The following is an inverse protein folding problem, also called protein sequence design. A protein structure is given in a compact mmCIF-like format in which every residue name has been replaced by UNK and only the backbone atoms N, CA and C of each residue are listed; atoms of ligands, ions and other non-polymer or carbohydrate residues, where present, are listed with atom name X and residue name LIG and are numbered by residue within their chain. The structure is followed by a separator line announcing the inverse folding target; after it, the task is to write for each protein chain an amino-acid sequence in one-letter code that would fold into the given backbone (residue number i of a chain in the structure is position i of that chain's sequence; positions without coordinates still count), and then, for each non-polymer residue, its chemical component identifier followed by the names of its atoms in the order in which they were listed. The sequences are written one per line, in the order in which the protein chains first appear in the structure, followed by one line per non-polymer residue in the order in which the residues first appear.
data_IF_873785624195
#
_entry.id   IF_873785624195
#
_cell.length_a   1.000
_cell.length_b   1.000
_cell.length_c   1.000
_cell.angle_alpha   90.00
_cell.angle_beta   90.00
_cell.angle_gamma   90.00
#
_symmetry.space_group_name_H-M   'P 1'
#
loop_
_entity.id
_entity.type
_entity.pdbx_description
1 polymer ?
#
# COMPACT_ATOMS: atom_id res chain seq x y z
N UNK A 1 2.21 20.91 -18.40
CA UNK A 1 2.50 20.12 -17.42
C UNK A 1 1.76 20.27 -16.20
N UNK A 2 1.03 19.06 -15.60
CA UNK A 2 0.64 19.54 -14.59
C UNK A 2 1.25 19.88 -13.39
N UNK A 3 0.97 21.39 -12.77
CA UNK A 3 1.91 21.81 -11.56
C UNK A 3 1.56 21.08 -10.25
N UNK A 4 2.25 20.36 -9.71
CA UNK A 4 2.11 19.02 -8.98
C UNK A 4 1.30 19.17 -7.56
N UNK A 5 1.67 21.05 -7.39
CA UNK A 5 1.87 22.01 -5.93
C UNK A 5 0.40 22.79 -5.71
N UNK A 6 -0.13 22.26 -6.83
CA UNK A 6 -2.02 23.46 -6.63
C UNK A 6 -2.69 22.14 -5.43
N UNK A 7 -3.10 23.03 -4.42
CA UNK A 7 -4.35 22.56 -3.62
C UNK A 7 -5.22 21.49 -4.20
N UNK A 8 -5.82 21.37 -5.47
CA UNK A 8 -6.94 21.07 -6.34
C UNK A 8 -5.83 19.57 -6.80
N UNK A 9 -4.85 19.10 -6.74
CA UNK A 9 -4.37 18.23 -7.45
C UNK A 9 -3.75 17.26 -5.61
N UNK A 10 -4.51 16.58 -4.99
CA UNK A 10 -4.46 16.11 -3.85
C UNK A 10 -3.95 14.78 -3.91
N UNK A 11 -3.87 13.48 -2.99
CA UNK A 11 -3.65 12.69 -3.65
C UNK A 11 -4.66 11.80 -4.23
N UNK A 12 -5.55 11.89 -3.47
CA UNK A 12 -7.01 11.62 -4.49
C UNK A 12 -7.11 12.13 -6.30
N UNK A 13 -7.06 13.06 -6.48
CA UNK A 13 -6.98 13.98 -7.96
C UNK A 13 -5.73 12.95 -8.57
N UNK A 14 -4.57 12.79 -8.39
CA UNK A 14 -3.76 11.55 -8.85
C UNK A 14 -3.71 10.31 -8.92
N UNK A 15 -4.52 10.24 -7.80
CA UNK A 15 -5.07 8.93 -7.80
C UNK A 15 -5.80 8.16 -9.12
N UNK A 16 -6.88 8.88 -9.34
CA UNK A 16 -7.92 9.42 -10.30
C UNK A 16 -7.23 9.29 -11.69
N UNK A 17 -6.43 10.70 -12.03
CA UNK A 17 -5.68 10.81 -13.25
C UNK A 17 -4.79 9.35 -13.53
N UNK A 18 -4.31 8.40 -13.22
CA UNK A 18 -3.38 7.48 -12.79
C UNK A 18 -4.66 6.33 -13.18
N UNK A 19 -5.20 6.22 -13.25
CA UNK A 19 -6.73 5.29 -12.75
C UNK A 19 -7.28 5.20 -14.27
N UNK A 20 -7.00 6.34 -14.90
CA UNK A 20 -7.52 6.60 -16.03
C UNK A 20 -6.11 6.13 -17.62
N UNK A 21 -5.04 6.16 -16.92
CA UNK A 21 -4.27 5.81 -17.97
C UNK A 21 -4.15 4.35 -18.62
N UNK A 22 -3.22 4.27 -19.55
CA UNK A 22 -3.47 2.93 -20.10
C UNK A 22 -2.25 2.03 -19.28
N UNK A 23 -1.38 2.42 -18.89
CA UNK A 23 0.01 2.09 -17.92
C UNK A 23 0.77 2.97 -17.69
N UNK A 24 1.82 3.39 -16.50
CA UNK A 24 2.50 4.12 -15.88
C UNK A 24 3.88 3.33 -16.07
N UNK A 25 4.76 3.93 -16.40
CA UNK A 25 6.27 3.38 -15.90
C UNK A 25 6.77 4.86 -14.47
N UNK A 26 6.78 4.31 -13.67
CA UNK A 26 7.02 4.97 -12.00
C UNK A 26 8.37 4.42 -11.56
N UNK A 27 8.61 5.41 -11.48
CA UNK A 27 9.96 5.86 -10.15
C UNK A 27 10.14 6.23 -8.88
N UNK A 28 8.72 6.45 -8.53
CA UNK A 28 8.64 7.17 -7.44
C UNK A 28 7.66 5.96 -6.47
N UNK A 29 7.96 5.68 -5.17
CA UNK A 29 7.02 4.88 -4.53
C UNK A 29 5.31 4.95 -4.34
N UNK A 30 5.33 6.56 -4.57
CA UNK A 30 3.57 6.53 -4.53
C UNK A 30 2.93 6.69 -5.69
N UNK A 31 3.81 6.51 -6.79
CA UNK A 31 3.16 6.32 -8.18
C UNK A 31 2.93 5.43 -8.56
N UNK A 32 4.06 3.89 -8.12
CA UNK A 32 3.78 2.88 -8.00
C UNK A 32 2.45 2.17 -7.14
N UNK A 33 2.38 2.53 -6.15
CA UNK A 33 1.19 2.27 -4.94
C UNK A 33 -0.14 2.56 -5.73
N UNK A 34 -0.32 3.87 -6.25
CA UNK A 34 -1.30 4.41 -6.54
C UNK A 34 -1.66 3.90 -8.09
N UNK A 35 -0.60 3.45 -8.92
CA UNK A 35 -1.07 2.82 -10.02
C UNK A 35 -0.92 1.54 -9.55
N UNK A 36 -1.02 0.61 -8.67
CA UNK A 36 -1.18 -0.62 -7.96
C UNK A 36 -3.10 -0.59 -7.31
N UNK A 37 -3.03 0.50 -6.81
CA UNK A 37 -4.28 0.71 -5.95
C UNK A 37 -5.51 0.93 -7.13
N UNK A 38 -4.84 1.30 -8.36
CA UNK A 38 -5.88 2.09 -9.28
C UNK A 38 -6.11 0.88 -10.33
N UNK A 39 -5.34 -0.31 -10.17
CA UNK A 39 -5.61 -1.52 -11.13
C UNK A 39 -4.79 -1.08 -11.85
N UNK A 40 -4.27 -0.09 -12.53
CA UNK A 40 -3.23 0.29 -13.61
C UNK A 40 -2.09 -0.20 -13.90
N UNK A 41 -1.82 -1.04 -15.16
CA UNK A 41 -0.30 -1.85 -14.99
C UNK A 41 0.52 -0.60 -14.98
N UNK A 42 1.97 -1.47 -14.38
CA UNK A 42 3.06 -0.49 -14.55
C UNK A 42 4.72 -0.83 -14.45
N UNK A 43 4.70 -0.40 -15.22
CA UNK A 43 6.60 -0.81 -14.60
C UNK A 43 7.50 0.07 -14.01
N UNK A 44 8.15 -0.74 -12.72
CA UNK A 44 8.78 0.20 -11.94
C UNK A 44 10.13 0.12 -11.89
N UNK A 45 10.52 1.25 -11.81
CA UNK A 45 12.59 1.92 -11.45
C UNK A 45 12.77 1.72 -10.30
N UNK A 46 13.34 0.79 -9.83
CA UNK A 46 13.69 0.62 -8.69
C UNK A 46 15.08 1.29 -8.08
N UNK A 47 15.38 2.33 -7.47
CA UNK A 47 16.51 2.64 -6.69
C UNK A 47 16.73 2.53 -5.13
N UNK A 48 15.58 1.53 -4.91
CA UNK A 48 15.41 1.90 -3.02
C UNK A 48 14.43 0.16 -3.24
N UNK A 49 15.39 -0.23 -2.01
CA UNK A 49 14.96 -1.83 -1.58
C UNK A 49 13.84 -1.69 -1.08
N UNK A 50 12.83 -0.98 -1.06
CA UNK A 50 11.59 -0.55 -0.46
C UNK A 50 10.52 -0.68 -1.73
N UNK A 51 11.50 -0.43 -2.93
CA UNK A 51 10.54 -0.50 -4.19
C UNK A 51 10.64 -1.83 -4.67
N UNK A 52 11.45 -2.89 -4.39
CA UNK A 52 11.39 -4.16 -4.91
C UNK A 52 11.07 -5.01 -3.82
N UNK A 53 11.09 -5.07 -2.58
CA UNK A 53 10.09 -5.54 -1.96
C UNK A 53 8.32 -5.39 -1.57
N UNK A 54 7.97 -4.48 -2.71
CA UNK A 54 7.04 -4.11 -2.82
C UNK A 54 6.09 -4.83 -4.31
N UNK A 55 7.24 -4.65 -5.20
CA UNK A 55 7.01 -5.50 -6.60
C UNK A 55 6.88 -7.36 -6.38
N UNK A 56 7.65 -7.43 -5.11
CA UNK A 56 8.13 -8.73 -4.37
C UNK A 56 6.53 -9.57 -4.25
N UNK A 57 5.98 -8.60 -3.57
CA UNK A 57 5.08 -8.92 -3.03
C UNK A 57 3.99 -8.81 -3.34
N UNK A 58 3.80 -7.95 -4.75
CA UNK A 58 2.53 -8.15 -5.64
C UNK A 58 2.85 -9.41 -6.58
N UNK A 59 4.03 -9.95 -6.22
CA UNK A 59 3.91 -10.81 -7.81
C UNK A 59 4.80 -10.57 -8.81
N UNK A 60 5.07 -9.06 -8.94
CA UNK A 60 5.40 -8.05 -10.10
C UNK A 60 6.60 -7.60 -10.13
N UNK A 61 7.71 -9.04 -9.75
CA UNK A 61 9.27 -8.15 -9.78
C UNK A 61 9.74 -8.45 -11.21
N UNK A 62 9.45 -9.19 -12.02
CA UNK A 62 9.62 -8.88 -13.56
C UNK A 62 9.11 -7.60 -14.19
N UNK A 63 8.28 -7.14 -14.02
CA UNK A 63 8.22 -5.73 -14.06
C UNK A 63 9.11 -4.80 -13.33
N UNK A 64 9.65 -4.64 -12.27
CA UNK A 64 10.87 -4.03 -11.51
C UNK A 64 11.97 -3.65 -12.25
N UNK A 65 12.71 -3.30 -12.89
CA UNK A 65 13.56 -2.68 -13.43
C UNK A 65 14.79 -2.39 -12.28
N UNK A 66 15.90 -2.74 -11.81
CA UNK A 66 16.90 -2.09 -11.25
C UNK A 66 17.47 -1.09 -11.81
N UNK A 67 17.39 0.61 -11.22
CA UNK A 67 17.73 1.89 -11.62
C UNK A 67 19.79 1.19 -12.61
N UNK A 68 20.45 0.62 -11.66
CA UNK A 68 21.88 0.18 -12.40
C UNK A 68 21.84 -0.54 -13.84
N UNK A 69 20.46 -1.59 -13.89
CA UNK A 69 20.31 -2.38 -15.37
C UNK A 69 19.55 -1.57 -16.38
N UNK A 70 18.82 0.09 -15.95
CA UNK A 70 18.22 1.01 -16.63
C UNK A 70 19.03 1.00 -18.02
N UNK A 71 18.01 0.62 -19.41
CA UNK A 71 19.11 0.99 -20.41
C UNK A 71 17.26 1.06 -21.54
N UNK A 72 17.61 1.57 -22.26
CA UNK A 72 16.54 1.77 -23.70
C UNK A 72 15.71 0.28 -23.86
N UNK A 73 16.30 -0.21 -23.91
CA UNK A 73 16.39 -1.41 -24.82
C UNK A 73 15.64 -2.66 -23.42
N UNK A 74 16.06 -1.74 -22.33
CA UNK A 74 15.32 -2.70 -20.83
C UNK A 74 14.12 -2.74 -20.32
N UNK A 75 14.02 -1.40 -20.81
CA UNK A 75 13.12 -0.67 -20.44
C UNK A 75 11.84 -0.70 -21.72
N UNK A 76 11.94 -0.83 -22.79
CA UNK A 76 10.99 -0.95 -24.26
C UNK A 76 11.04 -2.59 -23.82
N UNK A 77 11.39 -3.64 -23.78
CA UNK A 77 11.84 -5.33 -23.26
C UNK A 77 10.60 -5.63 -22.14
N UNK A 78 11.17 -4.74 -21.18
CA UNK A 78 9.53 -4.99 -19.93
C UNK A 78 8.38 -4.45 -20.34
N UNK A 79 8.42 -3.41 -21.32
CA UNK A 79 7.47 -2.53 -21.26
C UNK A 79 6.01 -2.92 -22.19
N UNK A 80 6.84 -3.74 -23.21
CA UNK A 80 6.50 -4.86 -24.05
C UNK A 80 5.99 -5.75 -23.36
N UNK A 81 6.61 -6.48 -22.98
CA UNK A 81 6.01 -7.71 -22.18
C UNK A 81 4.88 -7.45 -20.82
N UNK A 82 4.88 -6.39 -20.58
CA UNK A 82 3.65 -6.28 -19.87
C UNK A 82 2.66 -5.77 -20.43
N UNK A 83 2.74 -5.25 -21.79
CA UNK A 83 1.78 -5.22 -22.56
C UNK A 83 0.88 -6.02 -23.27
N UNK A 84 2.10 -7.35 -23.49
CA UNK A 84 1.40 -8.53 -23.85
C UNK A 84 0.98 -9.33 -23.24
N UNK A 85 1.28 -8.63 -21.90
CA UNK A 85 0.48 -9.66 -20.09
C UNK A 85 -0.55 -8.85 -19.99
N UNK A 86 -0.96 -7.63 -20.58
CA UNK A 86 -1.62 -6.91 -20.01
C UNK A 86 -2.69 -6.98 -19.14
N UNK A 87 -3.70 -7.95 -19.61
CA UNK A 87 -5.13 -8.24 -19.31
C UNK A 87 -4.23 -9.35 -17.79
N UNK A 88 -3.97 -10.27 -18.01
CA UNK A 88 -3.17 -10.75 -16.69
C UNK A 88 -2.43 -10.58 -15.58
N UNK A 89 -1.50 -8.93 -16.02
CA UNK A 89 -1.66 -8.26 -15.21
C UNK A 89 -2.35 -7.59 -14.19
N UNK A 90 -3.48 -6.45 -15.06
CA UNK A 90 -4.59 -6.12 -14.38
C UNK A 90 -5.58 -7.22 -13.56
N UNK A 91 -5.83 -8.40 -13.79
CA UNK A 91 -5.83 -9.47 -12.70
C UNK A 91 -5.38 -9.57 -11.67
N UNK A 92 -4.32 -9.74 -11.80
CA UNK A 92 -3.17 -9.66 -11.02
C UNK A 92 -3.29 -8.96 -9.68
N UNK A 93 -3.17 -7.38 -10.74
CA UNK A 93 -3.42 -6.44 -9.51
C UNK A 93 -4.61 -6.34 -8.76
N UNK A 94 -5.58 -6.39 -9.58
CA UNK A 94 -7.28 -6.90 -8.82
C UNK A 94 -7.59 -7.87 -7.60
N UNK A 95 -6.60 -8.78 -7.80
CA UNK A 95 -6.26 -10.10 -6.99
C UNK A 95 -5.89 -9.84 -5.11
N UNK A 96 -4.61 -9.01 -5.93
CA UNK A 96 -3.83 -8.55 -4.65
C UNK A 96 -4.29 -7.57 -4.15
N UNK A 97 -4.93 -6.65 -4.89
CA UNK A 97 -5.71 -5.12 -3.92
C UNK A 97 -6.63 -6.09 -3.30
N UNK A 98 -7.69 -6.67 -3.46
CA UNK A 98 -8.81 -7.85 -2.54
C UNK A 98 -8.16 -8.50 -1.70
N UNK A 99 -6.62 -9.02 -1.31
CA UNK A 99 -6.03 -9.73 -0.38
C UNK A 99 -5.42 -8.88 0.45
N UNK A 100 -4.73 -7.78 -0.07
CA UNK A 100 -4.11 -6.60 0.79
C UNK A 100 -5.77 -5.88 2.09
N UNK A 101 -6.16 -5.61 1.18
CA UNK A 101 -7.77 -5.06 2.13
C UNK A 101 -8.26 -5.86 2.97
N UNK A 102 -8.34 -7.46 2.31
CA UNK A 102 -8.65 -7.99 3.61
C UNK A 102 -7.56 -8.33 5.05
N UNK A 103 -6.62 -7.74 4.65
CA UNK A 103 -5.23 -8.42 5.42
C UNK A 103 -5.28 -6.46 6.19
N UNK A 104 -5.40 -6.19 5.65
CA UNK A 104 -5.41 -4.87 6.57
C UNK A 104 -6.92 -4.82 7.62
N UNK A 105 -8.18 -4.82 7.04
CA UNK A 105 -8.98 -5.26 7.52
C UNK A 105 -8.78 -6.22 9.04
N UNK A 106 -8.12 -7.56 8.90
CA UNK A 106 -8.06 -8.03 9.69
C UNK A 106 -7.12 -7.34 10.94
N UNK A 107 -6.08 -6.72 10.44
CA UNK A 107 -5.03 -6.73 11.16
C UNK A 107 -5.51 -5.06 12.44
N UNK A 108 -6.63 -4.58 11.21
CA UNK A 108 -7.46 -3.18 12.15
C UNK A 108 -8.61 -3.90 13.00
N UNK A 109 -9.04 -5.24 13.21
CA UNK A 109 -10.12 -6.14 13.84
C UNK A 109 -8.96 -6.34 15.24
N UNK A 110 -7.96 -6.75 14.62
CA UNK A 110 -6.61 -7.40 15.60
C UNK A 110 -6.46 -6.30 17.21
N UNK A 111 -6.14 -5.26 16.02
CA UNK A 111 -5.17 -4.26 17.23
C UNK A 111 -7.07 -3.58 17.81
N UNK A 112 -7.94 -3.34 17.33
CA UNK A 112 -9.28 -3.09 17.63
C UNK A 112 -9.54 -4.15 19.21
N UNK A 113 -9.63 -5.48 19.31
CA UNK A 113 -9.63 -6.73 19.88
C UNK A 113 -8.77 -6.29 21.35
N UNK A 114 -7.24 -6.04 20.70
CA UNK A 114 -5.99 -5.63 22.33
C UNK A 114 -6.57 -4.67 22.30
N UNK A 115 -7.21 -3.45 21.98
CA UNK A 115 -7.07 -2.38 22.45
C UNK A 115 -8.48 -2.22 23.70
N UNK A 116 -9.50 -3.23 23.12
CA UNK A 116 -10.57 -3.57 24.19
C UNK A 116 -10.44 -3.83 25.25
N UNK A 117 -9.63 -5.06 25.08
CA UNK A 117 -8.93 -5.94 26.36
C UNK A 117 -8.39 -5.10 26.82
N UNK A 118 -7.47 -4.36 26.75
CA UNK A 118 -6.66 -3.47 27.24
C UNK A 118 -7.86 -1.98 28.39
N UNK A 119 -8.39 -1.60 27.62
CA UNK A 119 -9.72 -0.81 28.09
C UNK A 119 -10.25 -1.35 29.53
N UNK A 120 -10.31 -2.93 29.26
CA UNK A 120 -11.50 -3.57 30.26
C UNK A 120 -10.64 -3.86 31.71
N UNK A 121 -9.59 -4.77 30.87
CA UNK A 121 -8.41 -4.54 32.25
C UNK A 121 -8.26 -3.54 33.03
N UNK A 122 -8.18 -1.90 32.13
CA UNK A 122 -7.55 -1.15 33.43
C UNK A 122 -9.34 -0.29 33.88
N UNK A 123 -9.79 -0.55 33.18
CA UNK A 123 -11.34 -0.36 33.86
C UNK A 123 -11.80 -1.35 35.28
N UNK A 124 -11.08 -2.59 34.71
CA UNK A 124 -11.15 -3.55 36.33
C UNK A 124 -10.05 -3.35 37.38
N UNK A 125 -9.14 -2.64 37.02
CA UNK A 125 -8.11 -2.74 38.09
C UNK A 125 -8.61 -0.86 38.94
N UNK A 126 -8.71 -0.11 38.14
CA UNK A 126 -9.11 1.51 38.64
C UNK A 126 -11.03 1.05 39.50
N UNK A 127 -11.85 0.14 38.85
CA UNK A 127 -12.77 -0.18 39.93
C UNK A 127 -11.87 -1.07 41.60
N UNK A 128 -11.29 -1.98 41.03
CA UNK A 128 -10.72 -2.76 42.17
C UNK A 128 -10.29 -1.45 43.27
N UNK A 129 -9.33 -0.84 42.68
CA UNK A 129 -8.61 -0.07 43.59
C UNK A 129 -9.57 1.50 44.42
N UNK A 130 -10.83 1.57 43.60
CA UNK A 130 -12.05 2.05 44.22
C UNK A 130 -12.70 1.55 45.27
N UNK A 131 -12.73 0.38 45.41
CA UNK A 131 -13.23 -0.56 46.46
C UNK A 131 -12.29 -1.24 47.60
N UNK A 132 -11.39 -0.46 47.49
CA UNK A 132 -10.24 -0.53 49.02
C UNK A 132 -11.20 0.29 49.67
N UNK A 133 -11.60 -0.42 51.07
CA UNK A 133 -12.46 0.13 52.16
C UNK A 133 -10.85 1.25 52.77
N UNK A 134 -10.92 2.53 52.47
CA UNK A 134 -9.32 3.03 53.68
C UNK A 134 -9.62 2.47 55.01
N UNK A 135 -8.88 1.49 55.25
CA UNK A 135 -8.84 0.95 56.29
C UNK A 135 -8.74 1.94 57.96
N UNK A 136 -7.73 2.80 57.32
CA UNK A 136 -7.52 3.91 58.39
C UNK A 136 -8.37 4.89 58.30
N UNK A 137 -9.77 4.66 58.47
CA UNK A 137 -10.45 6.29 59.21
C UNK A 137 -11.50 5.02 60.09
N UNK A 138 -10.02 5.43 61.67
CA UNK A 138 -11.16 5.69 62.68
C UNK A 138 -11.61 6.47 62.87
#
# INVERSE_FOLDING_TARGET
MLEANKPEYDAYFQQYVIGKLYAVVGMRYHSNIFSAKMGTPFVSISYEQKMKGFMEKMGLDEYCIPIEKLTLECLEDTFDEMCNNYHSYKEKLKEKHLQMKKDSHKTTEDALAILEKKYVEKNKKESENFYEPSRNVL
#
